data_IF_486854199975
#
_entry.id   IF_486854199975
#
_cell.length_a   1.000
_cell.length_b   1.000
_cell.length_c   1.000
_cell.angle_alpha   90.00
_cell.angle_beta   90.00
_cell.angle_gamma   90.00
#
_symmetry.space_group_name_H-M   'P 1'
#
loop_
_entity.id
_entity.type
_entity.pdbx_description
1 polymer ?
#
# COMPACT_ATOMS: atom_id res chain seq x y z
N UNK A 1 -3.82 -21.61 20.06
CA UNK A 1 -4.76 -21.34 18.74
C UNK A 1 -3.68 -20.15 18.15
N UNK A 2 -3.36 -20.71 16.51
CA UNK A 2 -3.05 -19.90 16.05
C UNK A 2 -3.14 -18.09 16.10
N UNK A 3 -2.23 -17.80 16.14
CA UNK A 3 -1.95 -16.26 16.32
C UNK A 3 -2.21 -15.32 15.18
N UNK A 4 -1.73 -16.23 13.95
CA UNK A 4 -2.18 -15.78 12.51
C UNK A 4 -3.51 -15.91 11.92
N UNK A 5 -4.08 -16.49 12.80
CA UNK A 5 -5.39 -17.14 12.39
C UNK A 5 -6.51 -16.75 13.45
N UNK A 6 -6.14 -15.27 14.32
CA UNK A 6 -7.12 -15.08 15.57
C UNK A 6 -7.82 -13.65 14.32
N UNK A 7 -9.00 -13.05 15.07
CA UNK A 7 -9.50 -12.11 14.54
C UNK A 7 -8.64 -10.77 14.40
N UNK A 8 -8.59 -9.42 14.39
CA UNK A 8 -8.34 -8.38 14.62
C UNK A 8 -9.48 -7.28 14.33
N UNK A 9 -10.29 -6.78 14.83
CA UNK A 9 -10.53 -5.17 14.76
C UNK A 9 -10.17 -4.24 15.64
N UNK A 10 -10.10 -3.51 14.00
CA UNK A 10 -9.90 -2.15 14.25
C UNK A 10 -10.73 -1.00 13.60
N UNK A 11 -11.82 -0.06 14.24
CA UNK A 11 -12.81 0.99 14.10
C UNK A 11 -13.80 -0.05 13.99
N UNK A 12 -14.75 -0.03 12.97
CA UNK A 12 -16.10 -0.90 12.87
C UNK A 12 -16.03 -2.15 12.41
N UNK A 13 -14.55 -2.18 11.74
CA UNK A 13 -14.39 -3.40 10.91
C UNK A 13 -13.49 -4.81 11.58
N UNK A 14 -13.97 -5.83 11.31
CA UNK A 14 -13.41 -7.30 11.75
C UNK A 14 -12.85 -7.99 10.63
N UNK A 15 -11.77 -8.01 11.04
CA UNK A 15 -11.30 -9.24 10.05
C UNK A 15 -11.22 -10.44 10.75
N UNK A 16 -11.13 -11.17 10.18
CA UNK A 16 -11.11 -12.97 10.11
C UNK A 16 -10.20 -13.47 10.39
N UNK A 17 -8.96 -12.72 10.44
CA UNK A 17 -7.38 -13.20 10.79
C UNK A 17 -6.56 -12.22 10.32
N UNK A 18 -5.27 -12.37 10.94
CA UNK A 18 -4.42 -11.84 10.68
C UNK A 18 -3.23 -11.34 9.13
N UNK A 19 -4.05 -12.10 8.35
CA UNK A 19 -3.56 -12.26 6.64
C UNK A 19 -3.92 -11.24 6.01
N UNK A 20 -3.35 -10.28 5.59
CA UNK A 20 -3.62 -9.15 4.59
C UNK A 20 -3.21 -9.63 3.34
N UNK A 21 -3.62 -9.97 2.00
CA UNK A 21 -3.24 -9.49 0.88
C UNK A 21 -2.65 -7.88 0.71
N UNK A 22 -1.51 -7.78 0.53
CA UNK A 22 -0.82 -5.82 0.19
C UNK A 22 -1.18 -5.89 -1.15
N UNK A 23 -1.42 -4.19 -1.53
CA UNK A 23 -1.34 -3.61 -2.63
C UNK A 23 -0.41 -4.26 -3.59
N UNK A 24 -0.50 -4.96 -4.94
CA UNK A 24 0.39 -5.61 -5.87
C UNK A 24 -0.20 -4.99 -7.21
N UNK A 25 0.14 -4.07 -7.58
CA UNK A 25 0.32 -3.85 -9.30
C UNK A 25 0.22 -4.95 -10.13
N UNK A 26 -0.56 -4.66 -11.34
CA UNK A 26 -1.26 -5.48 -11.91
C UNK A 26 -0.79 -5.67 -13.66
N UNK A 27 -0.50 -4.44 -13.37
CA UNK A 27 -0.71 -3.91 -14.62
C UNK A 27 -1.13 -3.48 -16.29
N UNK A 28 -2.74 -4.02 -15.84
CA UNK A 28 -3.38 -4.80 -16.63
C UNK A 28 -4.90 -3.68 -16.99
N UNK A 29 -4.15 -2.65 -16.06
CA UNK A 29 -5.42 -1.60 -16.50
C UNK A 29 -5.75 -0.91 -17.57
N UNK A 30 -6.90 -0.70 -18.49
CA UNK A 30 -6.65 0.19 -19.44
C UNK A 30 -6.99 1.79 -19.53
N UNK A 31 -6.39 2.80 -19.57
CA UNK A 31 -6.63 4.07 -19.10
C UNK A 31 -7.36 4.26 -17.76
N UNK A 32 -6.65 3.63 -16.68
CA UNK A 32 -6.79 3.78 -15.57
C UNK A 32 -8.14 2.84 -14.89
N UNK A 33 -8.71 2.22 -16.42
CA UNK A 33 -10.17 1.20 -15.93
C UNK A 33 -9.92 0.17 -15.91
N UNK A 34 -10.24 -0.54 -14.74
CA UNK A 34 -9.86 -2.21 -14.68
C UNK A 34 -10.81 -2.99 -15.01
N UNK A 35 -10.79 -4.45 -15.60
CA UNK A 35 -11.09 -5.42 -16.20
C UNK A 35 -11.83 -6.28 -15.37
N UNK A 36 -11.51 -7.58 -16.28
CA UNK A 36 -11.96 -8.77 -15.56
C UNK A 36 -10.88 -9.31 -14.71
N UNK A 37 -9.69 -9.27 -15.29
CA UNK A 37 -7.92 -9.68 -15.07
C UNK A 37 -8.57 -9.60 -13.14
N UNK A 38 -9.13 -7.68 -12.88
CA UNK A 38 -8.88 -7.08 -11.85
C UNK A 38 -9.79 -8.49 -10.33
N UNK A 39 -11.10 -8.11 -11.19
CA UNK A 39 -12.19 -9.34 -10.96
C UNK A 39 -11.65 -10.74 -10.16
N UNK A 40 -11.16 -11.37 -11.15
CA UNK A 40 -11.01 -12.81 -11.28
C UNK A 40 -9.90 -12.77 -10.08
N UNK A 41 -8.65 -12.09 -10.25
CA UNK A 41 -7.79 -12.10 -9.46
C UNK A 41 -8.18 -11.64 -7.78
N UNK A 42 -8.52 -10.93 -7.73
CA UNK A 42 -9.19 -10.22 -6.08
C UNK A 42 -10.24 -10.96 -5.49
N UNK A 43 -11.08 -10.93 -6.16
CA UNK A 43 -12.41 -12.57 -5.76
C UNK A 43 -11.22 -13.44 -5.66
N UNK A 44 -10.64 -14.42 -6.43
CA UNK A 44 -10.10 -15.35 -6.04
C UNK A 44 -8.78 -15.89 -4.67
N UNK A 45 -7.96 -14.32 -4.65
CA UNK A 45 -7.62 -14.02 -3.61
C UNK A 45 -8.54 -13.78 -2.16
N UNK A 46 -9.59 -13.22 -2.11
CA UNK A 46 -10.29 -13.14 -1.00
C UNK A 46 -11.40 -14.19 -0.68
N UNK A 47 -11.57 -15.52 -2.05
CA UNK A 47 -11.92 -16.88 -1.82
C UNK A 47 -10.84 -17.83 -0.85
N UNK A 48 -9.66 -17.25 -1.20
CA UNK A 48 -8.28 -18.12 -0.63
C UNK A 48 -8.31 -18.24 1.09
N UNK A 49 -9.02 -17.17 1.74
CA UNK A 49 -9.16 -17.42 3.28
C UNK A 49 -8.29 -15.45 3.43
N UNK A 50 -7.81 -15.16 3.44
CA UNK A 50 -7.19 -13.72 3.43
C UNK A 50 -8.23 -13.23 4.39
N UNK A 51 -7.95 -11.98 5.36
CA UNK A 51 -8.67 -11.07 6.13
C UNK A 51 -8.98 -10.11 6.08
N UNK A 52 -7.74 -9.52 4.98
CA UNK A 52 -8.30 -8.38 4.41
C UNK A 52 -7.33 -8.47 2.93
N UNK A 53 -8.27 -7.57 1.72
CA UNK A 53 -7.76 -7.57 0.47
C UNK A 53 -7.45 -6.37 -0.16
N UNK A 54 -6.23 -5.86 -0.10
CA UNK A 54 -5.69 -4.40 -0.72
C UNK A 54 -5.40 -4.33 -2.07
N UNK A 55 -6.43 -3.81 -3.12
CA UNK A 55 -6.37 -3.91 -3.98
C UNK A 55 -5.15 -2.49 -4.29
N UNK A 56 -4.36 -3.04 -5.89
CA UNK A 56 -2.95 -2.12 -5.72
C UNK A 56 -3.26 -0.49 -5.97
N UNK A 57 -2.31 -0.11 -5.87
CA UNK A 57 -1.92 1.12 -5.96
C UNK A 57 -2.63 1.98 -7.15
N UNK A 58 -3.66 2.20 -6.37
CA UNK A 58 -4.81 2.95 -7.54
C UNK A 58 -4.30 4.54 -7.90
N UNK A 59 -4.29 4.78 -9.04
CA UNK A 59 -3.55 6.12 -9.81
C UNK A 59 -5.23 7.55 -9.16
N UNK A 60 -4.60 8.92 -7.93
CA UNK A 60 -5.76 9.82 -7.49
C UNK A 60 -5.78 10.43 -9.23
N UNK A 61 -5.00 10.77 -10.07
CA UNK A 61 -4.46 11.71 -11.26
C UNK A 61 -3.87 10.84 -11.84
N UNK A 62 -4.00 10.94 -13.56
CA UNK A 62 -3.97 10.10 -15.13
C UNK A 62 -1.88 10.19 -14.65
N UNK A 63 -1.44 11.10 -14.20
CA UNK A 63 0.09 11.69 -14.42
C UNK A 63 0.99 11.11 -13.19
N UNK A 64 -0.69 10.65 -12.65
CA UNK A 64 -0.05 9.80 -10.84
C UNK A 64 0.11 8.15 -11.08
N UNK A 65 -0.22 7.71 -12.09
CA UNK A 65 0.28 6.16 -12.61
C UNK A 65 1.85 5.89 -12.58
N UNK A 66 1.99 4.61 -12.20
CA UNK A 66 3.60 4.26 -12.68
C UNK A 66 3.76 3.65 -13.96
N UNK A 67 2.79 3.24 -14.02
CA UNK A 67 2.65 2.88 -15.58
C UNK A 67 1.18 3.18 -16.92
N UNK A 68 1.48 3.40 -17.67
CA UNK A 68 0.27 3.03 -18.71
C UNK A 68 -0.97 2.57 -18.60
N UNK A 69 -0.98 1.13 -17.40
CA UNK A 69 -1.61 -0.14 -17.02
C UNK A 69 -2.01 0.14 -16.17
N UNK A 70 -1.72 1.10 -15.00
CA UNK A 70 -2.03 0.86 -13.38
C UNK A 70 -3.49 1.20 -13.58
N UNK A 71 -4.34 0.94 -12.69
CA UNK A 71 -5.81 1.41 -12.22
C UNK A 71 -5.64 2.65 -11.66
N UNK A 72 -6.58 3.62 -11.96
CA UNK A 72 -6.99 4.77 -11.68
C UNK A 72 -8.44 4.72 -10.75
N UNK A 73 -8.31 5.54 -10.30
CA UNK A 73 -9.25 6.36 -9.87
C UNK A 73 -9.79 7.57 -9.48
N UNK A 74 -9.03 8.09 -10.35
CA UNK A 74 -10.17 10.26 -10.91
C UNK A 74 -11.35 10.12 -11.68
N UNK A 75 -12.10 9.13 -12.23
CA UNK A 75 -13.07 10.07 -12.54
C UNK A 75 -14.04 8.98 -11.89
N UNK A 76 -15.62 8.76 -11.78
CA UNK A 76 -16.74 7.95 -11.32
C UNK A 76 -16.77 6.98 -12.09
N UNK A 77 -16.64 6.84 -13.45
CA UNK A 77 -17.08 5.55 -14.20
C UNK A 77 -15.32 4.52 -13.68
N UNK A 78 -14.06 5.32 -13.85
CA UNK A 78 -13.26 3.85 -13.02
C UNK A 78 -13.49 3.59 -11.56
N UNK A 79 -14.28 4.36 -10.54
CA UNK A 79 -14.69 4.09 -9.85
C UNK A 79 -15.51 2.77 -9.64
N UNK A 80 -16.36 2.95 -10.72
CA UNK A 80 -17.91 1.91 -10.65
C UNK A 80 -17.09 0.40 -11.53
N UNK A 81 -15.75 1.10 -12.08
CA UNK A 81 -15.73 -0.23 -12.40
C UNK A 81 -15.67 -1.50 -11.23
N UNK A 82 -14.94 -0.37 -9.86
CA UNK A 82 -14.32 -1.71 -9.11
C UNK A 82 -15.75 -2.06 -7.98
N UNK A 83 -16.52 -1.92 -8.68
CA UNK A 83 -17.99 -2.35 -7.83
C UNK A 83 -17.96 -4.14 -7.94
N UNK A 84 -17.74 -4.54 -8.41
CA UNK A 84 -17.37 -6.05 -9.18
C UNK A 84 -16.52 -6.62 -7.88
N UNK A 85 -15.59 -6.05 -8.31
CA UNK A 85 -13.99 -6.42 -7.38
C UNK A 85 -14.50 -6.31 -5.75
N UNK A 86 -15.14 -5.19 -5.53
CA UNK A 86 -15.63 -5.36 -3.63
C UNK A 86 -16.82 -6.14 -3.56
N UNK A 87 -17.65 -5.98 -4.14
CA UNK A 87 -18.70 -7.57 -4.30
C UNK A 87 -18.06 -8.65 -4.09
N UNK A 88 -17.07 -8.73 -5.14
CA UNK A 88 -16.27 -10.54 -4.54
C UNK A 88 -15.51 -10.50 -3.61
N UNK A 89 -15.18 -9.46 -3.27
CA UNK A 89 -13.80 -9.53 -1.85
C UNK A 89 -15.35 -9.90 -1.09
N UNK A 90 -16.02 -8.96 -0.65
CA UNK A 90 -16.99 -8.78 0.36
C UNK A 90 -18.08 -10.53 0.61
N UNK A 91 -18.29 -10.55 -1.19
CA UNK A 91 -18.96 -12.25 -1.03
C UNK A 91 -18.25 -13.39 0.04
N UNK A 92 -17.12 -13.30 -0.16
CA UNK A 92 -15.84 -14.19 0.06
C UNK A 92 -15.24 -14.06 1.46
N UNK A 93 -15.95 -12.98 2.44
CA UNK A 93 -15.88 -13.01 3.53
C UNK A 93 -14.25 -12.29 4.10
N UNK A 94 -13.51 -11.64 3.14
CA UNK A 94 -12.86 -10.73 3.43
C UNK A 94 -13.02 -9.15 3.02
N UNK A 95 -12.68 -8.50 3.92
CA UNK A 95 -12.57 -7.08 3.77
C UNK A 95 -11.84 -6.20 2.49
N UNK A 96 -12.47 -5.58 1.60
CA UNK A 96 -12.50 -4.61 0.49
C UNK A 96 -11.36 -3.90 1.43
N UNK A 97 -10.21 -3.60 0.88
CA UNK A 97 -9.32 -2.61 0.96
C UNK A 97 -8.93 -1.75 -0.25
N UNK A 98 -8.41 -0.43 -0.54
CA UNK A 98 -7.34 -0.41 -1.84
C UNK A 98 -6.54 0.84 -1.09
N UNK A 99 -5.44 0.94 -1.88
CA UNK A 99 -3.94 1.71 -1.77
C UNK A 99 -4.72 3.04 -2.92
N UNK A 100 -4.77 4.00 -2.76
CA UNK A 100 -4.71 5.12 -3.56
C UNK A 100 -3.30 6.16 -3.39
N UNK A 101 -2.83 6.73 -4.69
CA UNK A 101 -1.55 6.16 -5.01
C UNK A 101 -1.54 7.63 -6.25
N UNK A 102 0.01 7.92 -5.80
CA UNK A 102 0.75 9.35 -6.99
C UNK A 102 1.89 8.98 -7.17
N UNK A 103 2.35 8.12 -8.11
CA UNK A 103 3.29 7.66 -8.35
C UNK A 103 4.62 9.23 -8.84
N UNK A 104 4.57 10.45 -8.86
CA UNK A 104 5.75 11.18 -8.55
C UNK A 104 6.66 11.08 -9.51
N UNK A 105 7.97 11.17 -9.13
CA UNK A 105 9.13 11.13 -10.38
C UNK A 105 9.13 9.58 -10.63
N UNK A 106 8.41 9.17 -10.53
CA UNK A 106 8.59 7.25 -10.85
C UNK A 106 7.61 6.69 -11.67
N UNK A 107 6.95 7.71 -11.97
CA UNK A 107 5.38 8.07 -12.77
C UNK A 107 6.25 7.85 -14.31
N UNK A 108 4.89 7.44 -15.07
CA UNK A 108 5.54 7.35 -16.64
C UNK A 108 6.71 6.18 -17.21
N UNK A 109 6.82 5.30 -16.35
CA UNK A 109 7.60 4.03 -16.66
C UNK A 109 6.91 2.93 -17.17
N UNK A 110 7.76 2.08 -18.07
CA UNK A 110 7.31 0.86 -18.73
C UNK A 110 6.73 -0.35 -17.87
N UNK A 111 5.92 -1.00 -17.99
CA UNK A 111 6.00 -2.63 -17.26
C UNK A 111 7.05 -3.11 -16.69
N UNK A 112 7.17 -3.54 -15.87
CA UNK A 112 8.37 -4.36 -15.62
C UNK A 112 8.45 -5.06 -16.07
N UNK A 113 7.82 -6.05 -17.25
CA UNK A 113 8.43 -7.17 -18.08
C UNK A 113 8.27 -6.34 -19.57
N UNK A 114 8.61 -5.04 -19.26
CA UNK A 114 8.28 -4.24 -20.81
C UNK A 114 9.98 -2.98 -21.00
N UNK A 115 10.19 -3.27 -19.86
CA UNK A 115 11.51 -2.08 -19.61
C UNK A 115 11.84 -1.72 -18.47
N UNK A 116 10.60 -1.83 -17.81
CA UNK A 116 10.70 -1.38 -16.13
C UNK A 116 11.52 -0.04 -16.00
N UNK A 117 11.65 0.43 -16.86
CA UNK A 117 12.35 2.38 -17.41
C UNK A 117 11.39 2.91 -17.65
N UNK A 118 11.69 4.43 -17.83
CA UNK A 118 11.48 5.17 -17.68
C UNK A 118 10.69 5.52 -19.03
N UNK A 119 9.41 6.24 -19.85
CA UNK A 119 9.19 6.25 -20.89
C UNK A 119 9.98 7.57 -21.73
N UNK A 120 9.94 7.67 -22.74
CA UNK A 120 10.50 9.40 -22.86
C UNK A 120 8.89 10.03 -23.40
N UNK A 121 8.96 11.53 -22.40
CA UNK A 121 7.86 11.68 -22.67
C UNK A 121 7.37 12.47 -24.31
N UNK A 122 7.90 12.37 -25.23
CA UNK A 122 7.56 12.43 -26.94
C UNK A 122 6.93 11.21 -26.94
N UNK A 123 6.90 10.04 -26.44
CA UNK A 123 6.16 8.70 -26.73
C UNK A 123 4.56 8.73 -26.52
N UNK A 124 4.11 8.10 -27.47
CA UNK A 124 2.60 8.05 -27.66
C UNK A 124 1.71 7.73 -26.14
N UNK A 125 2.41 6.91 -25.27
CA UNK A 125 2.38 6.07 -23.77
C UNK A 125 3.48 6.95 -22.55
N UNK A 126 3.88 7.95 -22.81
CA UNK A 126 4.63 8.97 -22.04
C UNK A 126 4.32 10.18 -21.18
N UNK A 127 4.69 10.36 -20.18
CA UNK A 127 4.04 11.64 -19.83
C UNK A 127 4.76 12.57 -18.77
N UNK A 128 4.61 13.90 -18.79
CA UNK A 128 5.73 15.10 -17.56
C UNK A 128 5.28 14.27 -16.66
N UNK A 129 6.29 13.74 -15.50
CA UNK A 129 6.24 13.82 -14.12
C UNK A 129 6.54 14.98 -13.29
N UNK A 130 5.93 14.62 -11.87
CA UNK A 130 5.93 15.99 -11.24
C UNK A 130 6.71 15.48 -10.11
N UNK A 131 6.92 16.25 -9.30
CA UNK A 131 7.90 15.86 -7.94
C UNK A 131 7.92 16.89 -6.80
N UNK A 132 8.41 17.13 -5.83
CA UNK A 132 8.62 18.16 -4.85
C UNK A 132 10.03 19.31 -5.53
N UNK A 133 10.99 18.37 -6.54
CA UNK A 133 11.86 19.22 -6.82
C UNK A 133 12.27 18.55 -7.89
N UNK A 134 12.74 19.30 -9.18
CA UNK A 134 13.20 18.55 -9.97
C UNK A 134 14.76 17.86 -10.26
N UNK A 135 14.51 16.84 -9.43
CA UNK A 135 15.54 15.92 -9.23
C UNK A 135 14.96 14.27 -9.97
N UNK A 136 15.83 13.64 -10.70
CA UNK A 136 15.39 12.50 -11.41
C UNK A 136 15.96 11.51 -10.18
N UNK A 137 15.25 10.08 -10.16
CA UNK A 137 15.57 9.17 -9.38
C UNK A 137 16.88 8.57 -9.72
N UNK A 138 17.14 8.49 -11.25
CA UNK A 138 18.81 8.11 -12.00
C UNK A 138 18.41 6.45 -11.58
N UNK A 139 19.02 5.90 -12.58
CA UNK A 139 19.22 4.39 -13.03
C UNK A 139 18.27 4.12 -14.13
N UNK A 140 17.54 2.89 -13.94
CA UNK A 140 15.85 2.76 -15.24
C UNK A 140 15.01 4.02 -14.91
N UNK A 141 15.57 5.16 -13.82
CA UNK A 141 14.24 5.98 -13.88
C UNK A 141 14.93 7.38 -14.32
N UNK A 142 15.38 7.83 -15.10
CA UNK A 142 16.41 8.71 -15.37
C UNK A 142 15.77 10.14 -16.05
N UNK A 143 14.30 10.22 -15.71
CA UNK A 143 13.13 11.56 -16.19
C UNK A 143 13.60 12.38 -14.84
N UNK A 144 13.86 13.97 -15.31
CA UNK A 144 13.84 15.09 -14.41
C UNK A 144 12.45 15.19 -14.38
N UNK A 145 11.39 15.12 -13.09
CA UNK A 145 10.40 15.71 -12.99
C UNK A 145 10.10 17.07 -13.16
N UNK A 146 9.15 17.83 -13.22
CA UNK A 146 8.79 18.94 -13.10
C UNK A 146 8.72 19.74 -11.68
N UNK A 147 9.47 20.79 -11.28
CA UNK A 147 9.01 20.74 -9.52
C UNK A 147 7.53 21.46 -9.41
N UNK A 148 6.61 20.66 -8.08
CA UNK A 148 5.68 21.15 -8.33
C UNK A 148 5.34 22.67 -7.36
N UNK A 149 4.77 23.24 -8.44
CA UNK A 149 3.94 24.54 -7.62
C UNK A 149 3.37 24.65 -6.65
N UNK A 150 3.09 25.38 -5.68
CA UNK A 150 2.05 25.27 -4.93
C UNK A 150 0.69 24.76 -5.28
N UNK A 151 0.28 25.41 -6.24
CA UNK A 151 -1.17 25.26 -7.45
C UNK A 151 -1.06 23.49 -7.31
N UNK A 152 -0.23 22.79 -7.60
CA UNK A 152 -0.09 21.49 -8.20
C UNK A 152 -0.30 20.80 -6.53
N UNK A 153 0.45 21.18 -5.45
CA UNK A 153 0.68 20.60 -4.15
C UNK A 153 -1.14 20.26 -3.67
N UNK A 154 -2.13 21.82 -3.83
CA UNK A 154 -3.60 21.56 -3.80
C UNK A 154 -3.84 20.62 -4.55
N UNK A 155 -3.98 20.74 -6.07
CA UNK A 155 -4.82 20.22 -7.20
C UNK A 155 -4.53 18.38 -6.38
N UNK A 156 -3.30 18.28 -6.11
CA UNK A 156 -2.94 16.67 -5.58
C UNK A 156 -3.66 16.44 -4.48
N UNK A 157 -3.76 17.30 -3.30
CA UNK A 157 -4.28 17.13 -1.99
C UNK A 157 -5.81 16.82 -2.64
N UNK A 158 -6.23 17.77 -3.48
CA UNK A 158 -7.59 17.51 -3.92
C UNK A 158 -8.06 16.42 -4.68
N UNK A 159 -6.94 15.75 -5.34
CA UNK A 159 -7.40 14.29 -6.21
C UNK A 159 -7.54 12.82 -5.21
N UNK A 160 -6.57 13.19 -4.08
CA UNK A 160 -6.10 12.11 -3.01
C UNK A 160 -7.92 11.78 -2.37
N UNK A 161 -7.98 13.25 -2.07
CA UNK A 161 -9.95 13.67 -1.36
C UNK A 161 -11.05 13.28 -2.98
N UNK A 162 -10.87 13.18 -3.52
CA UNK A 162 -11.41 12.40 -4.79
C UNK A 162 -11.96 11.10 -5.06
N UNK A 163 -10.55 10.93 -5.00
CA UNK A 163 -10.02 9.31 -4.58
C UNK A 163 -10.96 8.61 -4.15
N UNK A 164 -10.90 9.53 -2.27
CA UNK A 164 -10.66 8.67 -1.06
C UNK A 164 -12.54 8.19 -0.92
N UNK A 165 -13.30 9.72 -1.79
CA UNK A 165 -14.79 10.14 -1.26
C UNK A 165 -15.17 8.73 -2.77
N UNK A 166 -14.43 8.60 -3.63
CA UNK A 166 -15.14 7.50 -5.14
C UNK A 166 -14.97 6.25 -4.16
N UNK A 167 -13.57 5.56 -3.71
CA UNK A 167 -13.16 4.56 -2.82
C UNK A 167 -14.65 4.15 -2.08
N UNK A 168 -15.07 5.47 -1.26
CA UNK A 168 -16.03 4.98 -0.47
C UNK A 168 -17.35 4.89 -1.17
N UNK A 169 -17.76 5.73 -2.30
CA UNK A 169 -18.94 5.26 -2.71
C UNK A 169 -18.91 3.72 -3.46
N UNK A 170 -18.20 3.37 -3.71
CA UNK A 170 -18.03 2.21 -4.45
C UNK A 170 -18.01 1.02 -3.25
N UNK A 171 -18.03 1.27 -1.87
CA UNK A 171 -18.22 0.37 -0.95
C UNK A 171 -16.68 -0.76 -0.58
N UNK A 172 -15.24 0.02 -0.86
CA UNK A 172 -14.32 -0.15 -0.08
C UNK A 172 -14.71 0.20 1.75
N UNK A 173 -14.37 -0.79 2.14
CA UNK A 173 -14.08 -0.31 4.07
C UNK A 173 -12.95 0.07 4.38
N UNK A 174 -11.77 -0.69 3.91
CA UNK A 174 -10.25 0.28 4.32
C UNK A 174 -9.99 0.94 3.30
N UNK A 175 -9.07 1.98 3.60
CA UNK A 175 -8.49 3.17 2.52
C UNK A 175 -6.91 2.83 3.06
N UNK A 176 -6.15 2.90 2.17
CA UNK A 176 -4.10 2.84 2.50
C UNK A 176 -3.92 4.24 1.50
N UNK A 177 -3.32 5.03 2.15
CA UNK A 177 -2.87 6.14 1.49
C UNK A 177 -1.23 6.27 0.68
N UNK A 178 -0.74 5.72 -0.20
CA UNK A 178 0.42 5.09 -0.74
C UNK A 178 1.19 6.42 -0.16
N UNK A 179 2.11 6.42 0.64
CA UNK A 179 3.19 7.16 1.17
C UNK A 179 4.36 6.79 0.98
N UNK A 180 4.73 5.75 0.40
CA UNK A 180 6.21 4.94 0.41
C UNK A 180 6.81 4.53 -1.02
N UNK A 181 8.01 4.32 -0.66
CA UNK A 181 8.80 3.76 -2.23
C UNK A 181 8.87 4.59 -3.45
N UNK A 182 9.46 5.58 -2.79
CA UNK A 182 9.79 6.56 -3.15
C UNK A 182 8.87 7.62 -4.69
N UNK A 183 8.02 7.23 -4.17
CA UNK A 183 6.46 7.64 -5.05
C UNK A 183 6.17 9.58 -4.32
N UNK A 184 5.11 9.95 -5.09
CA UNK A 184 5.35 11.41 -4.29
C UNK A 184 5.26 11.83 -3.10
N UNK A 185 4.39 10.95 -2.07
CA UNK A 185 4.51 11.13 -1.07
C UNK A 185 6.12 11.04 -0.33
N UNK A 186 6.10 9.94 -0.03
CA UNK A 186 7.79 9.46 0.18
C UNK A 186 8.68 10.74 -0.37
N UNK A 187 8.35 10.82 -1.71
CA UNK A 187 9.34 12.11 -2.16
C UNK A 187 9.91 13.58 -1.60
N UNK A 188 8.62 14.04 -0.82
CA UNK A 188 8.22 15.30 0.03
C UNK A 188 9.27 14.37 1.07
N UNK A 189 8.52 13.52 1.60
CA UNK A 189 9.52 13.61 2.96
C UNK A 189 10.94 13.03 2.62
N UNK A 190 11.47 12.93 2.13
CA UNK A 190 12.68 12.29 1.71
C UNK A 190 13.83 13.46 0.94
N UNK A 191 14.68 13.70 2.39
CA UNK A 191 16.06 14.57 1.64
C UNK A 191 16.65 14.32 0.43
N UNK A 192 17.09 13.09 0.00
CA UNK A 192 16.95 12.77 -0.88
C UNK A 192 16.38 13.61 -2.73
N UNK A 193 14.99 13.79 -2.53
CA UNK A 193 14.03 14.23 -3.34
C UNK A 193 13.75 15.45 -3.44
N UNK A 194 13.44 16.00 -2.00
CA UNK A 194 13.07 17.54 -1.89
C UNK A 194 14.24 18.14 -1.12
N UNK A 195 14.61 19.42 -2.39
CA UNK A 195 15.59 19.91 -1.99
C UNK A 195 14.77 21.34 -2.23
N UNK A 196 13.46 21.61 -1.68
CA UNK A 196 12.48 22.55 -1.58
C UNK A 196 12.76 23.67 -0.84
N UNK A 197 13.12 25.08 -0.73
CA UNK A 197 12.99 26.25 0.41
C UNK A 197 11.97 26.77 0.62
N UNK A 198 10.72 25.86 0.50
CA UNK A 198 9.26 26.81 0.67
C UNK A 198 9.01 26.08 2.41
N UNK A 199 7.48 26.01 3.01
CA UNK A 199 6.94 25.40 3.29
C UNK A 199 6.79 24.10 3.59
N UNK A 200 7.10 23.68 2.62
CA UNK A 200 7.17 21.91 2.08
C UNK A 200 8.34 21.68 1.93
N UNK A 201 9.61 22.08 2.32
CA UNK A 201 10.98 21.62 2.29
C UNK A 201 11.82 22.12 3.20
N UNK A 202 13.34 21.29 3.41
CA UNK A 202 14.16 21.69 4.23
C UNK A 202 13.97 20.92 5.80
N UNK A 203 13.25 21.31 6.61
CA UNK A 203 13.46 20.57 8.13
C UNK A 203 12.09 19.39 7.80
N UNK A 204 12.39 18.40 9.03
CA UNK A 204 11.90 17.31 8.95
C UNK A 204 10.12 17.42 8.70
N UNK A 205 9.31 18.83 9.51
CA UNK A 205 8.19 19.23 9.75
C UNK A 205 7.82 19.43 8.29
N UNK A 206 8.59 20.23 7.69
CA UNK A 206 8.51 20.84 6.38
C UNK A 206 8.42 19.97 5.58
N UNK A 207 9.43 18.87 4.81
CA UNK A 207 8.88 17.76 4.69
C UNK A 207 7.88 16.85 4.98
N UNK A 208 7.48 16.63 6.13
CA UNK A 208 6.09 15.71 6.27
C UNK A 208 4.86 16.41 5.84
N UNK A 209 4.70 17.93 6.05
CA UNK A 209 3.67 19.24 5.99
C UNK A 209 2.45 18.54 4.51
N UNK A 210 3.04 18.21 3.46
CA UNK A 210 2.25 17.52 2.38
C UNK A 210 1.20 15.85 2.78
N UNK A 211 2.23 15.48 3.81
CA UNK A 211 1.66 14.29 4.00
C UNK A 211 0.63 14.38 4.85
N UNK A 212 0.84 15.30 5.74
CA UNK A 212 -0.30 15.27 7.13
C UNK A 212 -1.27 16.46 6.39
N UNK A 213 -1.17 17.02 5.37
CA UNK A 213 -2.06 18.15 5.41
C UNK A 213 -2.91 17.13 4.29
N UNK A 214 -2.15 16.28 3.19
CA UNK A 214 -3.07 14.85 2.58
C UNK A 214 -4.30 14.04 3.40
N UNK A 215 -3.54 13.77 4.43
CA UNK A 215 -4.25 12.85 5.27
C UNK A 215 -5.60 13.75 6.34
N UNK A 216 -5.08 14.88 6.48
CA UNK A 216 -5.94 15.86 7.23
C UNK A 216 -7.13 16.12 5.95
N UNK A 217 -6.85 16.33 4.74
CA UNK A 217 -7.99 16.40 3.47
C UNK A 217 -9.06 15.17 3.53
N UNK A 218 -8.16 13.86 3.72
CA UNK A 218 -8.81 12.99 3.65
C UNK A 218 -9.59 12.26 4.66
N UNK A 219 -9.09 12.70 5.99
CA UNK A 219 -9.91 12.61 6.95
C UNK A 219 -11.38 12.85 7.35
N UNK A 220 -11.55 14.48 6.13
CA UNK A 220 -13.01 14.99 5.95
C UNK A 220 -14.08 14.22 5.10
N UNK A 221 -13.34 12.98 4.59
CA UNK A 221 -14.09 12.65 3.54
C UNK A 221 -14.27 11.06 4.45
N UNK A 222 -13.44 10.39 4.43
CA UNK A 222 -13.47 9.15 4.72
C UNK A 222 -13.87 9.00 6.39
N UNK A 223 -14.98 7.84 6.53
CA UNK A 223 -15.93 7.92 7.74
C UNK A 223 -15.03 7.14 8.83
N UNK A 224 -15.66 7.53 10.13
CA UNK A 224 -14.48 7.62 11.39
C UNK A 224 -14.71 6.08 11.75
N UNK A 225 -15.77 5.24 11.26
CA UNK A 225 -15.88 3.92 11.79
C UNK A 225 -14.90 2.96 10.75
N UNK A 226 -14.47 3.40 9.50
CA UNK A 226 -13.51 2.58 8.82
C UNK A 226 -12.22 3.03 8.73
N UNK A 227 -11.39 2.18 9.02
CA UNK A 227 -10.05 2.43 8.86
C UNK A 227 -9.61 3.33 7.99
N UNK A 228 -8.75 4.44 7.92
CA UNK A 228 -7.66 4.82 7.60
C UNK A 228 -6.22 4.65 7.60
N UNK A 229 -5.27 3.90 6.95
CA UNK A 229 -4.18 3.79 7.16
C UNK A 229 -3.33 4.39 6.34
N UNK A 230 -2.08 4.06 6.42
CA UNK A 230 -1.13 4.90 5.39
C UNK A 230 -0.27 3.80 5.48
N UNK A 231 0.54 3.87 4.03
CA UNK A 231 1.83 2.98 3.31
C UNK A 231 2.91 3.82 3.90
N UNK A 232 4.00 3.85 4.87
CA UNK A 232 5.52 4.30 4.69
C UNK A 232 6.79 4.13 5.08
N UNK A 233 7.20 4.30 3.98
CA UNK A 233 8.63 4.18 3.91
C UNK A 233 9.09 4.81 5.13
N UNK A 234 9.74 4.22 6.33
CA UNK A 234 10.48 4.58 7.40
C UNK A 234 11.93 4.82 7.67
N UNK A 235 12.50 4.06 6.72
CA UNK A 235 14.35 3.67 6.28
C UNK A 235 14.50 3.53 4.92
N UNK A 236 15.40 4.01 4.76
CA UNK A 236 16.33 3.97 3.07
C UNK A 236 17.12 3.20 2.73
N UNK A 237 17.85 2.48 3.99
CA UNK A 237 19.04 1.89 4.04
C UNK A 237 20.35 2.23 3.25
N UNK A 238 20.43 3.72 3.41
CA UNK A 238 21.47 4.55 2.59
C UNK A 238 22.43 5.44 3.44
N UNK A 239 22.88 4.36 4.57
CA UNK A 239 23.44 5.10 5.58
C UNK A 239 23.03 6.37 6.51
N UNK A 240 21.88 6.64 6.84
CA UNK A 240 21.42 7.42 7.40
C UNK A 240 19.93 6.74 8.19
N UNK A 241 20.04 5.76 8.64
CA UNK A 241 18.91 5.30 8.80
C UNK A 241 18.44 5.13 10.44
N UNK A 242 19.00 5.67 11.35
CA UNK A 242 18.62 5.92 12.25
C UNK A 242 17.49 7.23 12.34
N UNK A 243 18.69 8.54 11.93
CA UNK A 243 18.03 9.72 11.74
C UNK A 243 16.34 9.28 10.77
N UNK A 244 16.52 8.44 9.99
CA UNK A 244 15.52 8.80 8.92
C UNK A 244 14.36 7.85 9.61
N UNK A 245 14.66 7.30 10.38
CA UNK A 245 13.70 6.20 11.41
C UNK A 245 13.17 6.90 12.38
N UNK A 246 13.77 7.93 13.24
CA UNK A 246 13.63 8.75 13.99
C UNK A 246 12.31 9.87 13.93
N UNK A 247 12.89 10.77 12.48
CA UNK A 247 12.21 11.55 11.68
C UNK A 247 10.67 10.91 11.47
N UNK A 248 10.45 9.17 11.16
CA UNK A 248 10.02 8.70 10.62
C UNK A 248 8.68 8.64 11.47
N UNK A 249 9.14 8.09 12.98
CA UNK A 249 8.43 7.36 13.96
C UNK A 249 7.86 8.52 14.44
N UNK A 250 8.42 9.92 14.48
CA UNK A 250 8.07 11.35 15.11
C UNK A 250 6.95 11.38 13.55
N UNK A 251 6.31 11.60 12.63
CA UNK A 251 5.30 11.81 11.18
C UNK A 251 4.66 10.97 12.12
N UNK A 252 4.71 9.39 11.67
CA UNK A 252 3.57 8.44 12.51
C UNK A 252 3.17 8.81 13.91
N UNK A 253 3.18 9.38 14.65
CA UNK A 253 2.89 9.88 15.96
C UNK A 253 1.91 10.98 15.53
N UNK A 254 2.61 12.07 14.43
CA UNK A 254 1.71 13.01 14.19
C UNK A 254 0.17 12.34 13.25
N UNK A 255 0.54 11.55 11.97
CA UNK A 255 -0.18 10.85 11.55
C UNK A 255 -1.55 10.09 12.56
N UNK A 256 -0.96 9.75 13.53
CA UNK A 256 -1.50 8.55 14.66
C UNK A 256 -2.91 10.09 15.52
N UNK A 257 -2.14 11.39 16.09
CA UNK A 257 -2.82 12.33 16.04
C UNK A 257 -3.97 12.94 15.07
N UNK A 258 -3.35 12.55 13.82
CA UNK A 258 -4.60 13.07 12.57
C UNK A 258 -5.63 12.64 11.90
N UNK A 259 -5.47 11.35 13.29
CA UNK A 259 -6.45 10.38 13.20
C UNK A 259 -6.47 9.22 11.84
N UNK A 260 -4.97 8.87 11.91
CA UNK A 260 -4.68 7.56 11.11
C UNK A 260 -4.82 6.01 11.95
N UNK A 261 -5.09 5.29 11.57
CA UNK A 261 -5.56 3.88 12.44
C UNK A 261 -4.57 2.60 12.60
N UNK A 262 -4.18 2.42 11.31
CA UNK A 262 -2.28 1.62 11.26
C UNK A 262 -1.49 2.09 10.19
N UNK A 263 -0.10 1.65 10.58
CA UNK A 263 0.84 1.89 9.50
C UNK A 263 0.76 0.62 8.93
N UNK A 264 1.17 0.46 7.22
CA UNK A 264 1.74 -0.21 6.91
C UNK A 264 3.17 0.00 6.65
N UNK A 265 4.03 -0.28 7.42
CA UNK A 265 5.73 0.09 7.82
C UNK A 265 6.88 -0.56 6.77
N UNK A 266 7.27 -0.15 5.87
CA UNK A 266 8.03 -0.54 4.56
C UNK A 266 8.89 0.41 4.13
N UNK A 267 10.03 0.10 3.02
CA UNK A 267 11.10 0.93 2.76
C UNK A 267 10.86 2.04 2.30
N UNK A 268 11.99 3.26 1.87
CA UNK A 268 11.67 4.31 1.21
C UNK A 268 11.85 4.23 0.13
N UNK A 269 12.89 3.79 -0.92
CA UNK A 269 13.11 3.69 -1.88
C UNK A 269 13.06 5.08 -2.70
N UNK A 270 13.62 5.84 -1.94
CA UNK A 270 13.94 7.52 -2.45
C UNK A 270 15.89 7.45 -3.43
N UNK A 271 16.40 6.44 -3.13
CA UNK A 271 17.71 6.44 -3.66
C UNK A 271 17.44 5.22 -4.64
N UNK A 272 18.94 5.09 -5.53
CA UNK A 272 18.83 3.98 -6.31
C UNK A 272 20.27 2.95 -5.75
N UNK A 273 20.94 3.65 -4.34
CA UNK A 273 22.54 3.56 -4.20
C UNK A 273 21.92 2.86 -2.42
N UNK A 274 20.71 2.45 -2.60
CA UNK A 274 20.45 1.95 -0.94
C UNK A 274 20.96 0.22 -1.13
N UNK A 275 21.35 -0.22 -0.26
CA UNK A 275 22.59 -1.22 0.89
C UNK A 275 21.30 -1.97 1.36
N UNK A 276 19.81 -2.60 0.81
CA UNK A 276 18.75 -3.01 1.61
C UNK A 276 19.35 -4.70 1.81
N UNK A 277 19.28 -5.69 3.12
CA UNK A 277 19.66 -6.35 3.64
C UNK A 277 18.43 -7.20 3.18
N UNK A 278 18.16 -7.45 2.44
CA UNK A 278 17.05 -8.48 2.20
C UNK A 278 17.11 -10.16 2.43
N UNK A 279 15.91 -10.34 3.09
CA UNK A 279 16.21 -11.51 4.15
C UNK A 279 14.55 -11.67 4.36
N UNK A 280 14.34 -13.30 4.50
CA UNK A 280 12.95 -13.39 5.12
C UNK A 280 12.77 -12.49 6.34
N UNK A 281 11.42 -12.13 6.63
CA UNK A 281 10.69 -11.11 7.57
C UNK A 281 11.80 -9.87 8.31
N UNK A 282 12.90 -9.53 7.45
CA UNK A 282 13.97 -8.25 8.08
C UNK A 282 12.89 -7.12 8.41
N UNK A 283 11.90 -6.60 7.53
CA UNK A 283 10.71 -5.53 8.47
C UNK A 283 10.40 -6.34 9.85
N UNK A 284 10.29 -7.49 10.02
CA UNK A 284 9.73 -7.28 11.51
C UNK A 284 10.50 -6.52 12.56
N UNK A 285 11.90 -6.32 12.99
CA UNK A 285 12.07 -5.43 14.03
C UNK A 285 12.12 -4.35 13.88
N UNK A 286 11.86 -4.00 12.35
CA UNK A 286 11.55 -2.20 12.42
C UNK A 286 10.31 -2.21 12.34
N UNK A 287 9.30 -2.46 12.19
CA UNK A 287 8.12 -2.60 12.33
C UNK A 287 7.66 -2.20 13.79
N UNK A 288 8.37 -3.48 14.48
CA UNK A 288 8.70 -3.35 15.97
C UNK A 288 8.36 -2.26 16.74
N UNK A 289 9.40 -1.32 16.16
CA UNK A 289 10.19 -0.39 16.43
C UNK A 289 9.15 0.91 16.56
N UNK A 290 8.70 0.74 15.19
CA UNK A 290 7.70 1.95 15.22
C UNK A 290 6.33 1.57 16.12
N UNK A 291 6.14 0.70 16.07
CA UNK A 291 4.32 0.49 16.66
C UNK A 291 4.79 0.90 18.18
N UNK A 292 6.12 0.41 18.48
CA UNK A 292 6.06 0.37 20.08
C UNK A 292 6.52 2.07 20.43
N UNK A 293 7.30 2.59 19.42
CA UNK A 293 7.72 4.07 19.83
C UNK A 293 6.05 5.14 19.25
N UNK A 294 5.96 4.76 18.43
CA UNK A 294 4.74 5.72 17.94
C UNK A 294 3.26 5.35 18.18
N UNK A 295 3.03 3.74 18.97
CA UNK A 295 2.20 3.32 20.10
C UNK A 295 1.18 3.13 19.05
N UNK A 296 0.61 2.89 17.70
CA UNK A 296 0.15 2.78 17.01
C UNK A 296 -0.09 0.82 16.21
N UNK A 297 -1.39 0.64 15.93
CA UNK A 297 -1.16 -1.11 14.97
C UNK A 297 -0.46 -1.28 13.92
N UNK A 298 0.62 -2.06 14.08
CA UNK A 298 1.35 -2.11 12.36
C UNK A 298 1.00 -3.39 11.95
N UNK A 299 1.57 -2.94 9.97
CA UNK A 299 1.65 -3.98 9.40
C UNK A 299 2.96 -3.76 8.45
N UNK A 300 3.82 -5.27 7.84
CA UNK A 300 4.43 -5.05 7.14
C UNK A 300 4.15 -6.76 6.08
N UNK A 301 5.50 -6.53 5.13
CA UNK A 301 5.34 -7.42 3.62
C UNK A 301 6.94 -7.55 4.11
N UNK A 302 7.42 -8.41 2.49
CA UNK A 302 8.75 -8.58 2.37
C UNK A 302 9.23 -10.08 2.71
N UNK A 303 9.32 -11.36 3.07
CA UNK A 303 9.31 -12.08 2.91
C UNK A 303 8.77 -12.94 4.70
N UNK A 304 7.75 -12.29 4.47
CA UNK A 304 6.33 -13.30 5.59
C UNK A 304 5.79 -14.66 4.63
N UNK A 305 6.40 -14.98 3.45
CA UNK A 305 5.37 -16.00 2.98
C UNK A 305 5.49 -16.95 3.60
N UNK A 306 6.39 -17.65 4.27
CA UNK A 306 6.42 -18.95 4.97
C UNK A 306 5.63 -18.86 6.36
N UNK A 307 4.58 -20.02 6.58
CA UNK A 307 3.35 -19.64 7.22
C UNK A 307 4.16 -19.56 8.88
N UNK A 308 5.14 -20.26 9.03
CA UNK A 308 5.68 -20.39 10.69
C UNK A 308 6.53 -18.73 10.88
N UNK A 309 6.92 -18.56 9.95
CA UNK A 309 7.59 -16.87 9.87
C UNK A 309 6.70 -15.96 10.26
N UNK A 310 5.45 -16.09 9.11
CA UNK A 310 4.03 -14.95 9.81
C UNK A 310 3.30 -15.44 10.92
N UNK A 311 3.40 -16.47 11.29
CA UNK A 311 2.64 -16.82 12.64
C UNK A 311 3.39 -16.16 14.04
N UNK A 312 4.97 -16.10 13.67
CA UNK A 312 5.91 -15.78 14.78
C UNK A 312 5.79 -14.44 14.87
N UNK A 313 5.91 -13.59 13.77
CA UNK A 313 5.37 -12.26 13.61
C UNK A 313 4.50 -11.51 14.37
N UNK A 314 3.50 -12.17 14.36
CA UNK A 314 2.35 -11.81 15.00
C UNK A 314 2.67 -12.17 16.86
N UNK A 315 3.07 -13.71 17.18
CA UNK A 315 3.10 -13.76 18.53
C UNK A 315 4.14 -13.03 19.16
N UNK A 316 4.73 -12.64 18.59
CA UNK A 316 6.12 -11.79 19.13
C UNK A 316 6.11 -10.19 19.46
N UNK A 317 4.71 -9.80 18.45
CA UNK A 317 4.31 -8.37 18.72
C UNK A 317 4.90 -7.67 17.63
N UNK A 318 5.64 -8.60 16.79
CA UNK A 318 6.15 -7.18 15.87
C UNK A 318 5.15 -6.80 14.72
N UNK A 319 4.26 -7.66 14.40
CA UNK A 319 3.02 -7.00 13.29
C UNK A 319 1.56 -7.41 13.84
N UNK A 320 0.69 -6.53 13.77
CA UNK A 320 -0.80 -6.43 14.15
C UNK A 320 -1.55 -7.86 12.95
N UNK A 321 -1.15 -6.99 11.73
CA UNK A 321 -1.30 -7.68 10.58
C UNK A 321 -0.21 -8.22 9.63
N UNK A 322 0.04 -9.20 8.93
CA UNK A 322 1.04 -9.71 8.17
C UNK A 322 0.78 -9.72 6.76
N UNK A 323 1.33 -8.67 6.11
CA UNK A 323 0.91 -8.47 4.43
C UNK A 323 1.69 -9.63 3.80
N UNK A 324 1.21 -10.15 3.25
CA UNK A 324 1.50 -12.21 2.14
C UNK A 324 1.54 -11.45 0.67
N UNK A 325 2.44 -11.00 0.12
CA UNK A 325 1.99 -10.48 -1.13
C UNK A 325 2.44 -11.72 -2.34
N UNK A 326 3.73 -12.01 -2.96
CA UNK A 326 4.11 -12.81 -3.97
C UNK A 326 3.60 -14.30 -3.58
N UNK A 327 3.65 -14.88 -2.51
CA UNK A 327 2.73 -16.27 -2.05
C UNK A 327 1.34 -16.23 -2.65
N UNK A 328 1.05 -15.26 -2.38
CA UNK A 328 -0.82 -15.21 -3.15
C UNK A 328 -0.69 -15.13 -4.22
N UNK A 329 0.57 -14.48 -5.06
CA UNK A 329 0.57 -14.63 -6.77
C UNK A 329 0.85 -15.73 -6.93
N UNK A 330 1.15 -17.02 -6.26
CA UNK A 330 1.46 -18.06 -6.77
C UNK A 330 0.69 -19.00 -6.17
N UNK A 331 0.26 -18.84 -5.49
CA UNK A 331 -0.75 -19.64 -4.27
C UNK A 331 -2.21 -18.53 -4.16
N UNK A 332 -3.40 -18.72 -4.81
CA UNK A 332 -4.24 -17.24 -3.99
C UNK A 332 -5.15 -18.16 -2.97
N UNK A 333 -4.55 -19.28 -2.31
CA UNK A 333 -5.41 -20.36 -1.44
C UNK A 333 -4.36 -20.39 -0.42
N UNK A 334 -3.12 -19.09 -0.60
CA UNK A 334 -2.26 -18.59 0.54
C UNK A 334 -2.62 -19.47 1.91
N UNK A 335 -3.77 -18.41 2.47
CA UNK A 335 -4.37 -18.70 3.68
C UNK A 335 -4.31 -20.50 3.97
N UNK A 336 -5.09 -21.43 3.19
CA UNK A 336 -5.50 -22.71 3.33
C UNK A 336 -4.13 -23.25 3.53
N UNK A 337 -3.13 -23.08 2.64
CA UNK A 337 -1.55 -23.68 2.95
C UNK A 337 -1.18 -23.40 4.48
N UNK A 338 -1.32 -22.19 4.64
CA UNK A 338 -0.90 -21.71 6.23
C UNK A 338 -1.77 -22.00 7.11
N UNK A 339 -3.20 -22.26 7.08
CA UNK A 339 -3.85 -23.16 8.31
C UNK A 339 -3.51 -24.49 7.68
N UNK A 340 -2.95 -25.24 7.26
CA UNK A 340 -2.66 -26.58 7.18
C UNK A 340 -1.46 -26.94 8.14
N UNK A 341 -0.17 -26.10 7.38
CA UNK A 341 1.17 -25.89 8.31
C UNK A 341 1.30 -25.82 9.70
N UNK A 342 0.08 -24.79 10.27
CA UNK A 342 -0.33 -24.40 11.79
C UNK A 342 -0.48 -25.00 11.94
N UNK A 343 -1.71 -26.38 11.82
CA UNK A 343 -2.61 -27.00 12.15
C UNK A 343 -3.49 -26.63 12.89
N UNK A 344 -4.13 -25.25 12.55
CA UNK A 344 -5.43 -24.71 12.65
C UNK A 344 -6.63 -25.73 12.81
N UNK A 345 -6.93 -25.83 13.67
CA UNK A 345 -8.84 -26.67 13.82
C UNK A 345 -9.00 -26.45 12.14
N UNK A 346 -10.06 -27.76 11.72
CA UNK A 346 -10.21 -27.42 10.52
C UNK A 346 -9.90 -26.43 9.28
N UNK A 347 -9.02 -26.52 8.67
CA UNK A 347 -7.84 -25.95 8.25
C UNK A 347 -8.43 -25.62 7.11
N UNK A 348 -8.93 -26.84 6.24
CA UNK A 348 -9.78 -26.35 4.89
C UNK A 348 -11.39 -25.55 4.75
N UNK A 349 -11.54 -25.66 6.04
CA UNK A 349 -12.54 -24.55 6.43
C UNK A 349 -12.24 -22.74 6.23
N UNK A 350 -10.93 -22.18 5.69
CA UNK A 350 -11.04 -21.12 5.78
C UNK A 350 -11.07 -20.59 4.19
N UNK A 351 -11.70 -21.56 3.38
CA UNK A 351 -12.18 -21.73 2.00
C UNK A 351 -13.47 -21.78 2.21
N UNK A 352 -14.24 -21.40 1.25
CA UNK A 352 -15.79 -21.50 0.85
C UNK A 352 -16.13 -23.38 0.84
N UNK A 353 -17.41 -23.46 1.29
CA UNK A 353 -17.81 -25.13 1.72
C UNK A 353 -17.19 -25.56 0.04
N UNK A 354 -17.74 -25.56 -0.97
CA UNK A 354 -17.47 -26.08 -2.06
C UNK A 354 -15.98 -26.77 -2.25
N UNK A 355 -14.81 -25.76 -1.35
CA UNK A 355 -13.74 -26.20 -1.50
C UNK A 355 -13.00 -27.07 -0.23
N UNK A 356 -13.75 -26.34 0.60
CA UNK A 356 -13.59 -26.69 1.76
C UNK A 356 -13.71 -28.65 2.51
N UNK A 357 -14.93 -28.81 1.74
CA UNK A 357 -16.10 -29.79 2.22
C UNK A 357 -15.11 -31.58 1.60
N UNK A 358 -14.81 -31.06 0.39
CA UNK A 358 -13.30 -31.78 -0.13
C UNK A 358 -11.98 -32.06 0.11
N UNK A 359 -11.60 -31.07 1.17
CA UNK A 359 -10.48 -31.14 1.45
C UNK A 359 -9.98 -31.17 2.48
N UNK A 360 -11.51 -31.98 3.13
CA UNK A 360 -11.72 -32.56 4.67
C UNK A 360 -11.41 -33.96 4.61
N UNK A 361 -11.98 -34.72 3.34
CA UNK A 361 -12.60 -35.93 3.65
C UNK A 361 -11.12 -37.13 2.88
N UNK A 362 -10.34 -36.40 2.88
CA UNK A 362 -9.54 -36.99 1.51
C UNK A 362 -8.12 -36.62 1.45
#
# INVERSE_FOLDING_TARGET
MSALFQPFSLKDITLRNRIAVPPMCQYSATDGVINDWHVANYTGQARGGAGLVIVEATAVAPEGRITPACAGLWTDAQAEAFIPVVRGIKAHGAVPGIQIAHAGRKASANRPWEGDDHIPNDAANGWQTIAPSAIPFGAHLPKVPEAMTLQDIERVKADFVAAARRALAVGFEWLELHFAHGYLAQSFFSPHANQRTDAYGGNADNRGRFLRETLAAVREVWPEHLPLTIRFGVIEFDGNDEQTMSDAIDLTRQFKAGGMDMMSVSIGFNTPTAKIPWAPAFMGPIAKRVRDEAGVPVSSAWGFGEPHIAEKAVQDGQLDLVMVGKAHLANPHWAYHAARELKVERPSWVMPAPYAHWLERY
#
